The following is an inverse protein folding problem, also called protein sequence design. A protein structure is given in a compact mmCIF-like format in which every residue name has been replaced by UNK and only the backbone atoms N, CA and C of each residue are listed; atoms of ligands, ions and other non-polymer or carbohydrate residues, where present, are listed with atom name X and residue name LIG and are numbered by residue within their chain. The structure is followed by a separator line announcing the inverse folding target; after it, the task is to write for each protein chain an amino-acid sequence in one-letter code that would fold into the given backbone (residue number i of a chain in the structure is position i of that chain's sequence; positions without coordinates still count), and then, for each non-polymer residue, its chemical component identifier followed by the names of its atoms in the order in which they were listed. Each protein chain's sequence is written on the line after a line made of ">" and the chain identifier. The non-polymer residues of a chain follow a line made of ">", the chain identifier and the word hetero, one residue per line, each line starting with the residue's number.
data_IF_855460796683
#
_entry.id   IF_855460796683
#
_cell.length_a   1.000
_cell.length_b   1.000
_cell.length_c   1.000
_cell.angle_alpha   90.00
_cell.angle_beta   90.00
_cell.angle_gamma   90.00
#
_symmetry.space_group_name_H-M   'P 1'
#
loop_
_entity.id
_entity.type
_entity.pdbx_description
1 polymer ?
#
# COMPACT_ATOMS: atom_id res chain seq x y z
N UNK A 1 -15.97 -5.23 9.78
CA UNK A 1 -15.10 -6.53 9.67
C UNK A 1 -13.81 -6.24 10.41
N UNK A 2 -13.28 -7.45 11.34
CA UNK A 2 -12.29 -7.13 11.95
C UNK A 2 -10.62 -7.43 11.24
N UNK A 3 -9.93 -6.68 11.28
CA UNK A 3 -8.64 -6.68 10.64
C UNK A 3 -8.05 -7.85 10.68
N UNK A 4 -8.28 -9.42 12.11
CA UNK A 4 -8.35 -10.46 12.27
C UNK A 4 -8.88 -11.65 10.69
N UNK A 5 -9.98 -10.76 10.48
CA UNK A 5 -10.79 -12.02 9.62
C UNK A 5 -9.63 -11.71 7.95
N UNK A 6 -9.65 -10.42 7.38
CA UNK A 6 -8.85 -10.13 6.45
C UNK A 6 -7.38 -11.27 6.77
N UNK A 7 -6.80 -11.55 7.39
CA UNK A 7 -5.54 -12.49 7.46
C UNK A 7 -5.83 -13.77 7.14
N UNK A 8 -6.77 -14.13 7.51
CA UNK A 8 -7.14 -15.87 6.88
C UNK A 8 -7.49 -15.73 5.44
N UNK A 9 -8.18 -14.60 5.07
CA UNK A 9 -8.84 -14.79 3.64
C UNK A 9 -7.75 -14.33 2.66
N UNK A 10 -6.69 -13.79 2.78
CA UNK A 10 -5.43 -13.76 2.01
C UNK A 10 -4.17 -14.59 1.93
N UNK A 11 -4.16 -15.38 1.49
CA UNK A 11 -2.67 -16.28 1.79
C UNK A 11 -1.54 -15.78 1.25
N UNK A 12 -1.42 -15.31 2.80
CA UNK A 12 0.00 -14.69 2.41
C UNK A 12 0.74 -15.82 2.87
N UNK A 13 1.39 -16.23 1.24
CA UNK A 13 1.99 -17.32 1.18
C UNK A 13 3.58 -16.68 1.76
N UNK A 14 4.28 -17.41 2.33
CA UNK A 14 5.56 -16.95 3.59
C UNK A 14 6.63 -15.76 2.54
N UNK A 15 6.61 -15.91 0.88
CA UNK A 15 7.59 -15.70 0.46
C UNK A 15 7.41 -14.88 -1.01
N UNK A 16 6.09 -14.46 -1.29
CA UNK A 16 6.13 -13.33 -2.07
C UNK A 16 6.20 -11.65 -1.40
N UNK A 17 6.65 -11.44 -2.48
CA UNK A 17 6.55 -9.58 -1.87
C UNK A 17 5.83 -8.65 -3.21
N UNK A 18 5.01 -7.88 -2.87
CA UNK A 18 4.22 -6.94 -3.89
C UNK A 18 4.87 -5.68 -4.12
N UNK A 19 4.59 -5.20 -4.77
CA UNK A 19 5.16 -3.66 -5.79
C UNK A 19 4.22 -3.28 -5.91
N UNK A 20 3.50 -2.11 -5.49
CA UNK A 20 2.75 -1.03 -5.82
C UNK A 20 3.30 0.51 -6.32
N UNK A 21 2.49 0.79 -7.01
CA UNK A 21 2.55 2.63 -7.32
C UNK A 21 1.12 2.82 -6.81
N UNK A 22 1.39 3.77 -5.45
CA UNK A 22 0.17 4.67 -5.20
C UNK A 22 0.46 6.44 -5.77
N UNK A 23 -1.05 6.55 -6.33
CA UNK A 23 -0.81 7.84 -6.53
C UNK A 23 -1.79 8.91 -6.13
N UNK A 24 -2.10 9.97 -5.60
CA UNK A 24 -2.62 10.57 -5.01
C UNK A 24 -3.25 11.19 -6.35
N UNK A 25 -4.34 11.85 -6.32
CA UNK A 25 -5.06 12.79 -7.37
C UNK A 25 -4.79 14.60 -6.51
N UNK A 26 -4.70 14.82 -5.20
CA UNK A 26 -4.55 16.01 -4.56
C UNK A 26 -2.86 15.69 -3.73
N UNK A 27 -1.97 16.23 -4.09
CA UNK A 27 -0.47 16.28 -3.60
C UNK A 27 -0.31 16.87 -2.13
N UNK A 28 -1.46 17.40 -1.33
CA UNK A 28 -1.80 18.02 -0.28
C UNK A 28 -1.62 16.99 1.01
N UNK A 29 -2.01 15.40 0.84
CA UNK A 29 -1.94 14.62 1.58
C UNK A 29 -0.51 13.88 1.26
N UNK A 30 -0.18 14.33 0.17
CA UNK A 30 1.39 13.10 -0.25
C UNK A 30 1.79 13.21 1.34
N UNK A 31 2.25 13.41 2.71
CA UNK A 31 2.89 14.00 3.63
C UNK A 31 2.27 12.85 4.49
N UNK A 32 0.91 12.73 4.94
CA UNK A 32 0.63 12.06 5.31
C UNK A 32 0.26 10.91 4.99
N UNK A 33 0.42 10.27 3.57
CA UNK A 33 0.56 8.99 2.97
C UNK A 33 1.87 8.68 2.98
N UNK A 34 2.71 9.48 3.28
CA UNK A 34 4.57 8.80 3.33
C UNK A 34 4.74 7.93 4.53
N UNK A 35 3.90 8.80 5.88
CA UNK A 35 3.93 8.37 7.03
C UNK A 35 2.99 7.26 7.60
N UNK A 36 1.73 6.96 6.22
CA UNK A 36 1.58 5.64 6.95
C UNK A 36 1.78 4.64 6.19
N UNK A 37 2.17 4.39 4.70
CA UNK A 37 3.28 3.68 3.67
C UNK A 37 4.03 3.33 4.61
N UNK A 38 5.00 3.60 5.14
CA UNK A 38 6.45 3.70 6.15
C UNK A 38 5.94 2.66 7.09
N UNK A 39 4.86 3.30 7.74
CA UNK A 39 4.09 2.22 8.67
C UNK A 39 4.19 1.02 8.86
N UNK A 40 3.50 0.40 7.37
CA UNK A 40 3.25 -0.75 6.88
C UNK A 40 3.75 -1.63 5.93
N UNK A 41 5.19 -0.80 5.31
CA UNK A 41 5.52 -1.49 4.15
C UNK A 41 7.12 -1.60 4.49
N UNK A 42 7.69 -2.20 3.54
CA UNK A 42 9.07 -2.11 3.84
C UNK A 42 9.91 -1.14 3.38
N UNK A 43 9.23 -0.66 1.93
CA UNK A 43 10.67 0.03 1.37
C UNK A 43 9.17 1.30 0.77
N UNK A 44 9.08 2.43 0.92
CA UNK A 44 8.57 3.58 0.32
C UNK A 44 9.44 4.97 -0.43
N UNK A 45 9.09 5.06 -1.67
CA UNK A 45 10.31 5.11 -2.75
C UNK A 45 8.95 6.61 -3.60
N UNK A 46 9.43 8.04 -3.31
CA UNK A 46 8.43 8.54 -4.07
C UNK A 46 8.92 8.08 -5.48
N UNK A 47 7.47 8.21 -6.27
CA UNK A 47 7.17 8.15 -7.10
C UNK A 47 6.48 9.85 -8.32
N UNK A 48 6.71 10.01 -9.27
CA UNK A 48 6.66 10.78 -9.81
C UNK A 48 6.31 12.07 -8.68
N UNK A 49 5.48 13.05 -8.91
CA UNK A 49 5.29 14.40 -8.09
C UNK A 49 4.44 14.14 -7.01
N UNK A 50 3.34 13.16 -7.30
CA UNK A 50 2.15 12.66 -6.43
C UNK A 50 1.76 11.34 -6.20
N UNK A 51 3.08 10.53 -6.15
CA UNK A 51 2.69 9.16 -5.45
C UNK A 51 4.14 8.74 -5.07
N UNK A 52 4.10 7.42 -4.45
CA UNK A 52 4.89 6.52 -3.59
C UNK A 52 4.92 5.24 -4.61
N UNK A 53 6.00 4.31 -4.66
CA UNK A 53 6.72 3.36 -4.85
C UNK A 53 6.71 2.04 -3.34
N UNK A 54 5.53 1.51 -3.47
CA UNK A 54 5.38 0.68 -2.20
C UNK A 54 6.13 -0.76 -2.43
N UNK A 55 7.21 -1.51 -1.82
CA UNK A 55 7.35 -2.56 -1.41
C UNK A 55 7.07 -3.12 -0.13
N UNK A 56 6.02 -4.20 0.38
CA UNK A 56 5.32 -4.82 1.44
C UNK A 56 5.02 -6.42 0.88
N UNK A 57 4.79 -6.95 2.33
CA UNK A 57 4.78 -8.47 2.25
C UNK A 57 3.07 -8.54 2.15
N UNK A 58 2.57 -7.38 2.57
CA UNK A 58 1.07 -7.29 2.76
C UNK A 58 0.81 -7.30 1.73
N UNK A 59 -0.71 -7.24 1.40
CA UNK A 59 -1.68 -7.75 0.37
C UNK A 59 -2.06 -6.50 -0.29
N UNK A 60 -2.61 -6.02 -1.54
CA UNK A 60 -3.15 -4.62 -2.12
C UNK A 60 -4.18 -4.39 -1.23
N UNK A 61 -5.04 -5.07 -1.04
CA UNK A 61 -6.59 -5.14 -0.18
C UNK A 61 -5.93 -4.29 1.36
N UNK A 62 -5.23 -5.18 2.25
CA UNK A 62 -4.55 -4.88 3.05
C UNK A 62 -4.10 -3.39 2.71
N UNK A 63 -3.53 -2.93 2.43
CA UNK A 63 -2.71 -1.19 2.17
C UNK A 63 -3.78 -0.48 1.82
N UNK A 64 -4.28 -0.61 0.67
CA UNK A 64 -6.04 -0.31 0.62
C UNK A 64 -6.61 0.47 1.73
N UNK A 65 -7.21 -0.81 2.38
CA UNK A 65 -8.01 -0.45 3.66
C UNK A 65 -7.47 -0.03 4.63
N UNK A 66 -6.45 0.08 5.26
CA UNK A 66 -5.65 0.79 6.08
C UNK A 66 -5.27 2.37 5.62
N UNK A 67 -4.80 2.15 4.47
CA UNK A 67 -5.08 3.92 4.15
C UNK A 67 -6.08 4.67 4.39
N UNK A 68 -7.20 3.67 3.44
CA UNK A 68 -9.02 4.54 3.99
C UNK A 68 -9.28 4.32 5.31
N UNK A 69 -8.53 3.45 6.57
CA UNK A 69 -8.94 3.71 7.72
C UNK A 69 -8.04 4.85 8.25
N UNK A 70 -6.50 5.54 7.86
CA UNK A 70 -5.92 5.97 8.61
C UNK A 70 -5.93 7.40 7.83
N UNK A 71 -6.13 7.82 6.85
CA UNK A 71 -6.58 8.92 5.76
C UNK A 71 -7.73 9.20 5.61
N UNK A 72 -8.22 10.59 5.69
CA UNK A 72 -9.63 10.68 5.00
C UNK A 72 -9.71 11.07 3.89
N UNK A 73 -9.62 10.06 3.10
CA UNK A 73 -9.45 9.25 1.68
C UNK A 73 -10.15 8.88 1.16
N UNK A 74 -11.36 9.96 -0.02
CA UNK A 74 -12.61 9.33 -0.64
C UNK A 74 -11.83 8.30 -1.78
N UNK A 75 -12.67 7.20 -2.23
CA UNK A 75 -12.18 5.91 -2.97
C UNK A 75 -11.90 6.54 -4.37
N UNK A 76 -12.03 7.88 -4.87
CA UNK A 76 -11.88 8.10 -5.72
C UNK A 76 -10.36 9.50 -6.02
N UNK A 77 -10.01 9.67 -4.27
CA UNK A 77 -8.41 10.64 -4.40
C UNK A 77 -7.97 9.71 -4.95
N UNK A 78 -7.11 8.67 -5.58
CA UNK A 78 -5.95 7.79 -5.63
C UNK A 78 -6.19 6.88 -6.65
N UNK A 79 -4.75 6.77 -7.16
CA UNK A 79 -5.30 5.12 -7.66
C UNK A 79 -3.86 4.39 -7.28
N UNK A 80 -4.07 3.09 -7.33
CA UNK A 80 -2.83 1.76 -7.44
C UNK A 80 -2.93 1.18 -8.53
N UNK A 81 -1.49 1.79 -9.57
CA UNK A 81 -1.35 1.84 -10.45
C UNK A 81 -1.07 0.40 -10.92
N UNK A 82 -0.52 -0.51 -9.95
CA UNK A 82 0.02 -1.56 -10.63
C UNK A 82 -0.02 -2.36 -9.09
N UNK A 83 0.12 -3.92 -9.71
CA UNK A 83 0.78 -4.70 -8.58
C UNK A 83 1.74 -5.72 -9.06
N UNK A 84 2.86 -5.41 -9.01
CA UNK A 84 3.92 -6.88 -9.86
C UNK A 84 3.89 -7.48 -8.27
N UNK A 85 3.52 -9.39 -8.80
CA UNK A 85 4.20 -10.02 -7.58
C UNK A 85 5.37 -10.11 -7.76
N UNK A 86 6.38 -10.84 -6.84
CA UNK A 86 7.76 -11.08 -7.06
C UNK A 86 8.10 -12.06 -5.77
N UNK A 87 8.63 -13.22 -6.70
CA UNK A 87 8.58 -14.93 -5.86
C UNK A 87 10.13 -14.31 -4.33
N UNK A 88 10.45 -13.04 -4.77
CA UNK A 88 11.88 -13.31 -3.80
C UNK A 88 12.08 -11.30 -3.03
N UNK A 89 11.09 -11.22 -2.33
CA UNK A 89 11.41 -10.45 -1.16
C UNK A 89 12.35 -11.31 -0.20
N UNK A 90 13.76 -11.07 -0.56
CA UNK A 90 14.52 -11.14 1.14
C UNK A 90 14.84 -10.01 1.38
N UNK A 91 13.82 -9.41 2.06
CA UNK A 91 14.43 -8.44 2.79
C UNK A 91 14.72 -8.90 4.57
#
# INVERSE_FOLDING_TARGET
>A
MSLKDVSSKFNISKNFGYDYLIELKDSKKLSNLYSILKSISTYVIPYGTRGYRVTSKKSKDYIIEYIYENIDLEKNDYTVLSTIEFNSLRI
#
